data_IF_281544559384
#
_entry.id   IF_281544559384
#
_cell.length_a   1.000
_cell.length_b   1.000
_cell.length_c   1.000
_cell.angle_alpha   90.00
_cell.angle_beta   90.00
_cell.angle_gamma   90.00
#
_symmetry.space_group_name_H-M   'P 1'
#
loop_
_entity.id
_entity.type
_entity.pdbx_description
1 polymer ?
#
# COMPACT_ATOMS: atom_id res chain seq x y z
N UNK A 1 18.58 -10.34 5.56
CA UNK A 1 19.34 -9.18 5.44
C UNK A 1 18.40 -8.13 4.67
N UNK A 2 17.59 -7.85 4.92
CA UNK A 2 16.80 -5.92 4.55
C UNK A 2 17.96 -4.94 3.69
N UNK A 3 17.63 -6.18 2.52
CA UNK A 3 18.12 -4.51 1.40
C UNK A 3 18.32 -3.35 1.93
N UNK A 4 18.66 -2.72 1.95
CA UNK A 4 18.45 -1.20 1.84
C UNK A 4 18.10 -0.58 0.85
N UNK A 5 16.88 0.63 1.12
CA UNK A 5 15.94 1.35 0.06
C UNK A 5 16.60 1.71 -1.65
N UNK A 6 17.58 2.67 -0.73
CA UNK A 6 19.05 2.56 -2.24
C UNK A 6 19.34 1.98 -2.44
N UNK A 7 19.85 0.25 -2.40
CA UNK A 7 20.17 -0.70 -2.93
C UNK A 7 19.42 -1.15 -3.77
N UNK A 8 17.94 -1.57 -3.37
CA UNK A 8 17.01 -1.84 -3.80
C UNK A 8 16.40 -0.66 -5.44
N UNK A 9 16.67 0.40 -4.60
CA UNK A 9 16.04 1.12 -6.09
C UNK A 9 17.65 1.14 -6.98
N UNK A 10 19.03 1.40 -6.42
CA UNK A 10 19.74 0.91 -7.30
C UNK A 10 19.39 -0.03 -8.40
N UNK A 11 19.25 -1.08 -8.08
CA UNK A 11 18.93 -2.16 -8.71
C UNK A 11 17.95 -2.37 -9.77
N UNK A 12 17.04 -1.80 -9.23
CA UNK A 12 15.82 -1.19 -10.16
C UNK A 12 16.31 -0.19 -11.26
N UNK A 13 16.84 0.82 -11.06
CA UNK A 13 17.18 1.31 -12.07
C UNK A 13 18.31 0.93 -13.11
N UNK A 14 18.61 0.20 -13.18
CA UNK A 14 19.98 -0.74 -13.93
C UNK A 14 19.11 -0.49 -15.32
N UNK A 15 17.57 -0.96 -14.97
CA UNK A 15 17.13 -1.37 -16.70
C UNK A 15 16.49 0.30 -16.60
N UNK A 16 17.06 1.05 -17.62
CA UNK A 16 16.39 2.13 -17.84
C UNK A 16 15.12 2.34 -18.24
N UNK A 17 15.17 1.19 -19.46
CA UNK A 17 13.72 1.11 -20.15
C UNK A 17 12.65 1.43 -19.56
N UNK A 18 12.83 0.26 -18.68
CA UNK A 18 11.72 -0.53 -17.76
C UNK A 18 11.52 0.42 -16.61
N UNK A 19 12.64 1.29 -16.19
CA UNK A 19 12.23 2.32 -15.38
C UNK A 19 11.70 3.36 -16.03
N UNK A 20 11.64 3.72 -17.30
CA UNK A 20 10.58 4.73 -17.60
C UNK A 20 9.88 4.30 -18.03
N UNK A 21 9.55 2.96 -18.71
CA UNK A 21 8.26 2.63 -18.54
C UNK A 21 7.06 2.63 -17.35
N UNK A 22 7.58 2.05 -16.76
CA UNK A 22 7.18 2.32 -14.99
C UNK A 22 6.90 4.06 -14.15
N UNK A 23 7.71 4.47 -14.53
CA UNK A 23 7.16 6.08 -14.10
C UNK A 23 6.07 6.17 -15.38
N UNK A 24 6.48 6.27 -16.57
CA UNK A 24 5.35 7.01 -17.32
C UNK A 24 3.87 6.02 -16.95
N UNK A 25 3.62 5.20 -16.58
CA UNK A 25 2.49 4.19 -16.48
C UNK A 25 1.82 4.63 -15.45
N UNK A 26 2.36 5.25 -13.81
CA UNK A 26 1.83 5.71 -13.09
C UNK A 26 1.63 6.92 -13.40
N UNK A 27 2.21 7.68 -14.31
CA UNK A 27 1.78 9.46 -14.57
C UNK A 27 0.57 9.36 -15.41
N UNK A 28 0.43 8.35 -16.21
CA UNK A 28 -0.71 7.93 -16.48
C UNK A 28 -1.54 7.92 -15.88
N UNK A 29 -1.95 6.92 -15.09
CA UNK A 29 -2.72 6.76 -13.53
C UNK A 29 -2.71 7.58 -12.91
N UNK A 30 -1.86 8.34 -12.49
CA UNK A 30 -1.97 9.90 -11.80
C UNK A 30 -2.93 10.92 -12.41
N UNK A 31 -2.79 10.88 -13.98
CA UNK A 31 -3.43 12.13 -14.84
C UNK A 31 -4.83 11.59 -14.62
N UNK A 32 -5.03 10.43 -14.81
CA UNK A 32 -6.74 9.62 -15.03
C UNK A 32 -7.27 9.67 -13.16
N UNK A 33 -6.70 9.62 -12.63
CA UNK A 33 -7.24 9.64 -11.30
C UNK A 33 -7.29 11.42 -11.14
N UNK A 34 -6.35 12.15 -11.15
CA UNK A 34 -6.72 13.84 -10.61
C UNK A 34 -8.07 14.40 -11.62
N UNK A 35 -7.87 14.09 -13.16
CA UNK A 35 -8.94 14.19 -13.79
C UNK A 35 -10.46 13.77 -13.35
N UNK A 36 -10.53 12.69 -12.69
CA UNK A 36 -11.67 11.87 -12.18
C UNK A 36 -11.86 12.53 -10.32
N UNK A 37 -11.07 13.16 -9.72
CA UNK A 37 -11.14 13.68 -8.72
C UNK A 37 -11.65 14.96 -8.94
N UNK A 38 -10.87 15.65 -9.50
CA UNK A 38 -11.09 17.47 -9.99
C UNK A 38 -12.43 17.69 -10.36
N UNK A 39 -13.13 16.72 -11.61
CA UNK A 39 -14.19 16.78 -12.11
C UNK A 39 -15.46 15.89 -11.25
N UNK A 40 -15.61 16.48 -9.99
CA UNK A 40 -16.40 15.91 -8.71
C UNK A 40 -16.29 17.45 -8.01
N UNK A 41 -17.33 18.52 -8.30
CA UNK A 41 -17.06 19.38 -8.04
C UNK A 41 -17.22 19.64 -5.80
N UNK A 42 -17.89 18.64 -5.40
CA UNK A 42 -18.02 18.69 -4.24
C UNK A 42 -16.70 17.59 -3.65
N UNK A 43 -15.89 17.60 -4.49
CA UNK A 43 -14.79 16.41 -3.99
C UNK A 43 -13.96 16.87 -2.67
N UNK A 44 -13.69 17.62 -2.08
CA UNK A 44 -13.08 18.99 -1.00
C UNK A 44 -13.92 18.46 0.12
N UNK A 45 -15.58 18.92 -0.34
CA UNK A 45 -16.21 18.25 0.65
C UNK A 45 -16.48 17.04 1.26
N UNK A 46 -16.48 15.67 0.37
CA UNK A 46 -16.11 14.16 0.43
C UNK A 46 -14.58 14.12 1.29
N UNK A 47 -14.06 14.17 0.81
CA UNK A 47 -12.37 14.02 1.63
C UNK A 47 -12.68 14.87 3.17
N UNK A 48 -13.20 16.01 3.41
CA UNK A 48 -13.53 16.22 4.92
C UNK A 48 -14.32 15.06 5.30
N UNK A 49 -15.77 15.13 4.33
CA UNK A 49 -16.62 13.93 5.69
C UNK A 49 -16.27 12.58 5.52
N UNK A 50 -15.02 12.15 4.83
CA UNK A 50 -14.50 10.85 4.72
C UNK A 50 -13.28 10.83 5.85
N UNK A 51 -12.90 12.11 6.07
CA UNK A 51 -11.88 12.16 7.02
C UNK A 51 -12.58 12.40 8.60
N UNK A 52 -13.44 12.54 8.90
CA UNK A 52 -14.62 12.84 10.04
C UNK A 52 -15.25 11.58 10.27
N UNK A 53 -15.68 11.16 9.22
CA UNK A 53 -16.30 9.68 9.51
C UNK A 53 -15.21 9.07 10.12
N UNK A 54 -13.69 8.69 9.41
CA UNK A 54 -12.84 8.04 9.84
C UNK A 54 -12.20 8.38 10.92
N UNK A 55 -12.20 9.45 11.34
CA UNK A 55 -11.72 9.88 13.07
C UNK A 55 -12.74 9.33 14.26
N UNK A 56 -13.96 9.50 13.96
CA UNK A 56 -14.72 9.24 14.45
C UNK A 56 -15.17 7.84 14.25
N UNK A 57 -15.37 7.29 13.91
CA UNK A 57 -15.56 6.02 13.85
C UNK A 57 -14.26 5.18 14.69
N UNK A 58 -12.72 5.73 14.29
CA UNK A 58 -11.49 5.02 15.10
C UNK A 58 -11.79 5.08 16.76
N UNK A 59 -12.28 6.33 17.24
CA UNK A 59 -12.56 6.90 18.37
C UNK A 59 -13.07 6.64 19.23
N UNK A 60 -14.31 5.71 18.63
CA UNK A 60 -15.22 5.04 19.09
C UNK A 60 -15.28 3.64 18.46
N UNK A 61 -13.99 2.93 18.27
CA UNK A 61 -13.86 1.77 17.37
C UNK A 61 -14.73 0.49 18.20
N UNK A 62 -14.23 0.66 19.78
CA UNK A 62 -14.68 -0.14 20.95
C UNK A 62 -16.53 -0.53 20.42
N UNK A 63 -17.21 0.32 21.06
CA UNK A 63 -18.85 0.51 20.41
C UNK A 63 -18.95 0.31 18.94
N UNK A 64 -18.35 0.39 17.99
CA UNK A 64 -18.46 0.54 16.56
C UNK A 64 -18.28 -1.17 16.64
N UNK A 65 -17.43 -2.12 16.72
CA UNK A 65 -17.06 -3.26 16.63
C UNK A 65 -17.88 -4.23 17.22
N UNK A 66 -17.97 -3.78 18.45
CA UNK A 66 -19.39 -4.31 19.56
C UNK A 66 -20.71 -4.22 18.62
N UNK A 67 -20.99 -3.39 18.54
CA UNK A 67 -22.53 -2.98 17.69
C UNK A 67 -22.25 -3.90 16.02
N UNK A 68 -21.43 -3.92 15.37
CA UNK A 68 -20.29 -4.58 14.12
C UNK A 68 -20.92 -6.27 14.42
N UNK A 69 -19.88 -6.62 15.17
CA UNK A 69 -20.09 -8.17 15.69
C UNK A 69 -20.96 -8.61 16.05
N UNK A 70 -22.23 -7.59 17.21
CA UNK A 70 -23.72 -8.19 17.37
C UNK A 70 -24.37 -8.25 16.17
N UNK A 71 -24.66 -7.45 15.36
CA UNK A 71 -25.43 -7.43 13.76
C UNK A 71 -24.88 -8.49 12.81
N UNK A 72 -23.85 -8.84 13.07
CA UNK A 72 -23.27 -10.22 12.07
C UNK A 72 -23.72 -11.70 13.02
N UNK A 73 -23.84 -11.87 14.24
CA UNK A 73 -24.19 -13.04 14.56
C UNK A 73 -25.66 -12.95 14.61
N UNK A 74 -26.60 -11.68 14.43
CA UNK A 74 -27.88 -11.72 14.29
C UNK A 74 -28.03 -11.96 13.35
N UNK A 75 -27.43 -11.81 12.14
CA UNK A 75 -27.56 -12.06 10.58
C UNK A 75 -27.20 -13.91 10.41
N UNK A 76 -27.12 -14.78 11.34
CA UNK A 76 -25.99 -16.03 11.47
C UNK A 76 -24.52 -16.48 10.76
N UNK A 77 -23.89 -15.38 11.60
CA UNK A 77 -22.66 -15.21 10.40
C UNK A 77 -21.80 -15.85 12.10
N UNK A 78 -20.88 -16.62 11.92
CA UNK A 78 -19.72 -16.88 13.18
C UNK A 78 -18.82 -15.80 13.21
N UNK A 79 -18.67 -14.95 14.28
CA UNK A 79 -17.78 -13.79 14.40
C UNK A 79 -16.78 -14.39 15.09
N UNK A 80 -15.07 -14.06 14.90
CA UNK A 80 -14.24 -14.71 15.35
C UNK A 80 -13.45 -13.43 15.30
N UNK A 81 -11.86 -13.09 16.92
CA UNK A 81 -11.53 -12.15 16.97
C UNK A 81 -10.27 -12.75 16.83
N UNK A 82 -8.54 -12.07 16.02
CA UNK A 82 -7.73 -12.80 15.67
C UNK A 82 -6.43 -11.37 16.60
N UNK A 83 -6.11 -11.51 17.28
CA UNK A 83 -5.27 -10.45 17.88
C UNK A 83 -3.89 -9.96 17.26
N UNK A 84 -3.47 -10.95 16.33
CA UNK A 84 -2.24 -11.19 15.91
C UNK A 84 -2.65 -12.43 14.82
N UNK A 85 -1.52 -12.04 13.51
CA UNK A 85 -1.32 -12.72 12.32
C UNK A 85 -1.15 -14.21 12.66
N UNK A 86 -0.39 -15.00 13.44
CA UNK A 86 -0.62 -16.43 14.05
C UNK A 86 -1.93 -16.67 14.40
N UNK A 87 -2.49 -15.93 15.73
CA UNK A 87 -3.79 -16.14 15.43
C UNK A 87 -5.27 -16.22 14.51
N UNK A 88 -4.93 -15.57 13.32
CA UNK A 88 -5.45 -15.01 12.16
C UNK A 88 -5.58 -16.51 11.69
N UNK A 89 -4.25 -16.42 11.49
CA UNK A 89 -3.56 -18.11 10.46
C UNK A 89 -4.50 -19.32 10.88
N UNK A 90 -4.18 -19.65 12.37
CA UNK A 90 -4.64 -20.74 13.01
C UNK A 90 -6.51 -20.82 13.35
N UNK A 91 -7.18 -19.96 13.40
CA UNK A 91 -8.76 -19.66 13.23
C UNK A 91 -8.73 -20.08 12.20
N UNK A 92 -7.61 -19.26 10.64
CA UNK A 92 -8.55 -19.65 9.39
C UNK A 92 -8.51 -21.17 9.28
N UNK A 93 -7.56 -21.78 9.58
CA UNK A 93 -6.92 -23.04 9.46
C UNK A 93 -7.77 -23.69 9.86
N UNK A 94 -8.17 -23.64 11.76
CA UNK A 94 -9.08 -24.17 12.30
C UNK A 94 -10.65 -24.82 11.32
N UNK A 95 -11.26 -23.32 10.59
CA UNK A 95 -12.90 -23.73 10.61
C UNK A 95 -12.04 -23.88 8.92
N UNK A 96 -11.23 -23.71 8.13
CA UNK A 96 -10.90 -24.87 7.29
C UNK A 96 -10.94 -26.90 7.06
N UNK A 97 -10.15 -26.82 8.26
CA UNK A 97 -9.85 -27.86 8.55
C UNK A 97 -11.14 -28.83 9.32
N UNK A 98 -12.19 -27.82 10.19
CA UNK A 98 -13.87 -28.53 10.39
C UNK A 98 -14.46 -28.89 9.46
N UNK A 99 -14.50 -28.21 8.19
CA UNK A 99 -15.04 -28.45 6.61
C UNK A 99 -14.38 -29.29 6.37
N UNK A 100 -13.37 -29.49 6.55
CA UNK A 100 -12.25 -30.68 5.22
C UNK A 100 -12.01 -30.48 4.39
N UNK A 101 -11.71 -29.04 4.10
CA UNK A 101 -11.42 -28.06 2.68
C UNK A 101 -10.01 -28.46 2.32
N UNK A 102 -9.69 -28.41 0.91
CA UNK A 102 -8.24 -28.85 0.20
C UNK A 102 -7.92 -27.73 -0.59
N UNK A 103 -9.44 -27.31 -1.20
CA UNK A 103 -8.95 -26.24 -1.85
C UNK A 103 -9.82 -24.99 -1.93
N UNK A 104 -8.82 -23.31 -1.45
CA UNK A 104 -9.57 -22.64 -1.22
C UNK A 104 -9.38 -21.98 -2.31
N UNK A 105 -10.26 -20.88 -3.08
CA UNK A 105 -10.55 -19.47 -3.89
C UNK A 105 -10.29 -18.53 -3.21
N UNK A 106 -9.31 -17.42 -3.27
CA UNK A 106 -9.47 -16.06 -2.37
C UNK A 106 -9.20 -14.95 -3.50
N UNK A 107 -10.38 -14.19 -2.59
CA UNK A 107 -10.08 -12.84 -4.08
C UNK A 107 -9.23 -11.87 -2.85
N UNK A 108 -8.82 -10.71 -3.66
CA UNK A 108 -7.78 -9.81 -3.05
C UNK A 108 -7.88 -9.24 -2.08
N UNK A 109 -6.28 -9.87 -0.77
CA UNK A 109 -7.22 -9.06 0.17
C UNK A 109 -5.75 -8.35 0.80
N UNK A 110 -5.40 -7.35 1.10
CA UNK A 110 -4.03 -7.06 1.71
C UNK A 110 -3.92 -7.53 3.18
N UNK A 111 -4.79 -7.45 3.65
CA UNK A 111 -4.72 -8.34 5.23
C UNK A 111 -4.14 -9.80 5.04
N UNK A 112 -4.49 -10.44 4.36
CA UNK A 112 -3.78 -12.23 4.61
C UNK A 112 -2.62 -12.03 3.83
N UNK A 113 -2.14 -10.97 2.91
CA UNK A 113 -0.57 -10.83 3.05
C UNK A 113 -0.16 -9.93 4.03
N UNK A 114 -0.37 -9.63 5.09
CA UNK A 114 0.20 -8.93 6.08
C UNK A 114 -0.07 -9.74 7.07
N UNK A 115 -0.84 -11.11 7.04
CA UNK A 115 -0.64 -11.91 8.49
C UNK A 115 0.47 -13.28 7.40
N UNK A 116 0.78 -13.26 6.17
CA UNK A 116 1.39 -14.36 5.79
C UNK A 116 0.41 -16.09 5.43
N UNK A 117 -0.72 -15.62 5.51
CA UNK A 117 -1.87 -16.87 4.88
C UNK A 117 -1.59 -17.49 4.19
N UNK A 118 -1.28 -17.21 2.89
CA UNK A 118 -1.14 -17.96 1.78
C UNK A 118 0.08 -19.32 2.13
N UNK A 119 1.48 -18.86 2.31
CA UNK A 119 2.39 -20.23 2.67
C UNK A 119 2.17 -21.05 4.19
N UNK A 120 1.19 -19.96 4.78
CA UNK A 120 1.18 -20.95 6.13
C UNK A 120 0.18 -21.87 5.62
N UNK A 121 -0.75 -21.69 5.23
CA UNK A 121 -2.11 -22.34 4.66
C UNK A 121 -1.65 -23.83 3.12
N UNK A 122 -1.24 -23.24 2.72
CA UNK A 122 0.07 -24.24 2.03
C UNK A 122 1.22 -25.18 2.58
N UNK A 123 1.60 -24.83 3.90
CA UNK A 123 2.76 -25.74 4.67
C UNK A 123 1.57 -26.40 5.29
N UNK A 124 0.06 -26.35 5.49
CA UNK A 124 -0.85 -27.05 6.09
C UNK A 124 -1.37 -27.95 5.00
N UNK A 125 -1.17 -27.83 4.24
CA UNK A 125 -2.14 -28.85 2.50
C UNK A 125 -2.75 -28.38 2.38
N UNK A 126 -3.49 -27.13 2.39
CA UNK A 126 -4.24 -26.60 1.46
C UNK A 126 -4.33 -25.44 0.68
N UNK A 127 -4.76 -25.51 -1.04
CA UNK A 127 -4.24 -25.25 -1.65
C UNK A 127 -4.97 -23.96 -1.98
N UNK A 128 -4.39 -23.25 -2.09
CA UNK A 128 -4.70 -21.47 -1.63
C UNK A 128 -4.89 -21.07 -4.04
N UNK A 129 -5.55 -20.39 -4.16
CA UNK A 129 -5.67 -19.75 -5.65
C UNK A 129 -5.95 -18.88 -5.30
N UNK A 130 -5.45 -17.35 -5.83
CA UNK A 130 -6.18 -16.39 -6.33
C UNK A 130 -6.32 -16.09 -6.92
N UNK A 131 -7.48 -15.34 -7.47
CA UNK A 131 -8.66 -15.32 -7.95
C UNK A 131 -8.93 -13.69 -8.63
N UNK A 132 -8.35 -12.39 -8.29
CA UNK A 132 -7.71 -11.42 -8.72
C UNK A 132 -6.98 -11.66 -9.70
N UNK A 133 -6.93 -11.12 -11.02
CA UNK A 133 -5.96 -10.76 -12.07
C UNK A 133 -4.66 -10.97 -11.90
N UNK A 134 -4.44 -9.88 -11.11
CA UNK A 134 -3.34 -8.88 -10.78
C UNK A 134 -2.52 -10.12 -9.80
N UNK A 135 -3.02 -10.76 -8.64
CA UNK A 135 -2.64 -11.34 -8.13
C UNK A 135 -2.47 -12.80 -7.92
N UNK A 136 -3.42 -13.09 -9.27
CA UNK A 136 -3.21 -14.19 -10.04
C UNK A 136 -2.18 -14.61 -10.40
N UNK A 137 -1.38 -13.25 -11.54
CA UNK A 137 -0.27 -13.35 -11.81
C UNK A 137 0.87 -13.33 -10.88
N UNK A 138 1.20 -12.55 -10.36
CA UNK A 138 2.20 -12.79 -8.86
C UNK A 138 2.50 -13.82 -8.62
N UNK A 139 1.04 -14.40 -8.23
CA UNK A 139 1.12 -15.91 -7.55
C UNK A 139 1.84 -16.75 -8.55
N UNK A 140 1.54 -16.92 -9.96
CA UNK A 140 2.07 -17.68 -10.88
C UNK A 140 3.32 -17.87 -11.13
N UNK A 141 3.76 -16.39 -10.36
CA UNK A 141 5.21 -15.83 -10.68
C UNK A 141 6.38 -16.18 -9.85
N UNK A 142 5.50 -16.23 -8.67
CA UNK A 142 5.96 -16.74 -7.20
C UNK A 142 6.58 -15.37 -6.44
N UNK A 143 5.73 -13.97 -7.06
CA UNK A 143 6.21 -12.51 -6.21
C UNK A 143 5.10 -12.01 -5.02
N UNK A 144 5.86 -11.26 -4.61
CA UNK A 144 4.87 -10.29 -3.91
C UNK A 144 4.15 -9.33 -4.58
N UNK A 145 3.21 -8.35 -4.12
CA UNK A 145 2.54 -7.96 -4.61
C UNK A 145 3.19 -6.14 -4.47
N UNK A 146 3.59 -5.83 -5.54
CA UNK A 146 4.29 -4.54 -5.98
C UNK A 146 3.58 -3.24 -5.34
N UNK A 147 2.21 -3.35 -5.71
CA UNK A 147 1.27 -2.48 -5.29
C UNK A 147 0.11 -2.85 -4.76
N UNK A 148 -0.79 -2.06 -3.88
CA UNK A 148 -1.53 -2.48 -2.71
C UNK A 148 -2.99 -2.97 -4.02
N UNK A 149 -3.27 -1.85 -4.82
CA UNK A 149 -4.87 -1.70 -5.73
C UNK A 149 -4.12 -2.56 -7.01
N UNK A 150 -3.37 -2.19 -7.85
CA UNK A 150 -2.43 -2.99 -8.93
C UNK A 150 -1.06 -3.85 -8.69
N UNK A 151 -1.80 -4.80 -7.97
CA UNK A 151 -0.63 -5.60 -7.64
C UNK A 151 0.69 -6.34 -8.64
N UNK A 152 0.13 -6.57 -10.13
CA UNK A 152 1.41 -6.67 -10.98
C UNK A 152 1.70 -5.98 -11.93
N UNK A 153 1.73 -4.24 -11.55
CA UNK A 153 1.49 -3.43 -12.08
C UNK A 153 3.38 -3.36 -13.01
N UNK A 154 3.84 -3.57 -11.95
CA UNK A 154 5.20 -3.65 -12.25
C UNK A 154 6.03 -4.85 -13.75
N UNK A 155 4.66 -5.56 -14.07
CA UNK A 155 4.86 -6.86 -15.49
C UNK A 155 3.65 -5.81 -16.63
N UNK A 156 4.38 -6.24 -18.16
CA UNK A 156 3.86 -5.45 -18.96
C UNK A 156 3.26 -6.46 -19.83
N UNK A 157 2.34 -6.38 -20.80
CA UNK A 157 1.68 -7.73 -21.37
C UNK A 157 2.17 -8.48 -21.95
N UNK A 158 3.78 -7.99 -22.17
CA UNK A 158 4.68 -9.39 -22.60
C UNK A 158 5.18 -10.37 -21.80
N UNK A 159 5.84 -9.73 -20.54
CA UNK A 159 5.76 -10.81 -19.63
C UNK A 159 4.35 -11.31 -18.88
N UNK A 160 3.62 -10.51 -18.63
CA UNK A 160 2.44 -11.88 -18.77
C UNK A 160 1.93 -13.00 -19.62
N UNK A 161 2.21 -12.34 -21.45
CA UNK A 161 2.42 -13.48 -22.18
C UNK A 161 3.09 -14.92 -21.70
N UNK A 162 4.51 -14.69 -21.98
CA UNK A 162 5.38 -15.76 -21.51
C UNK A 162 4.91 -16.27 -20.21
N UNK A 163 4.68 -15.69 -18.95
CA UNK A 163 4.59 -16.42 -17.84
C UNK A 163 3.57 -17.59 -18.80
N UNK A 164 2.41 -17.14 -18.76
CA UNK A 164 1.31 -17.64 -19.14
C UNK A 164 1.49 -19.00 -20.32
N UNK A 165 2.16 -18.83 -21.47
CA UNK A 165 2.73 -19.73 -22.12
C UNK A 165 3.38 -20.95 -21.05
N UNK A 166 4.19 -20.26 -20.40
CA UNK A 166 5.44 -21.19 -19.52
C UNK A 166 4.21 -22.17 -18.29
N UNK A 167 3.10 -21.74 -18.14
CA UNK A 167 2.34 -21.78 -17.29
C UNK A 167 0.85 -22.98 -17.46
N UNK A 168 1.20 -22.62 -19.00
CA UNK A 168 0.27 -23.64 -20.06
C UNK A 168 -0.87 -22.73 -20.20
N UNK A 169 -1.44 -21.70 -19.57
CA UNK A 169 -2.44 -21.02 -19.59
C UNK A 169 -2.96 -20.65 -21.07
N UNK A 170 -2.20 -20.08 -21.72
CA UNK A 170 -2.13 -19.68 -23.13
C UNK A 170 -1.99 -20.68 -23.72
N UNK A 171 -2.73 -20.87 -25.25
CA UNK A 171 -2.52 -22.19 -26.04
C UNK A 171 -1.71 -21.66 -27.34
N UNK A 172 -1.79 -20.36 -27.64
CA UNK A 172 -1.50 -19.16 -28.52
C UNK A 172 -0.28 -18.90 -28.21
N UNK A 173 1.21 -19.64 -29.13
CA UNK A 173 2.60 -19.20 -28.52
C UNK A 173 2.91 -17.24 -28.93
N UNK A 174 3.28 -16.83 -28.33
CA UNK A 174 3.51 -15.15 -28.84
C UNK A 174 2.47 -14.35 -29.04
N UNK A 175 1.00 -14.73 -28.50
CA UNK A 175 0.10 -14.03 -28.51
C UNK A 175 -0.02 -13.28 -26.95
N UNK A 176 0.57 -12.52 -26.84
CA UNK A 176 0.40 -11.33 -25.70
C UNK A 176 -0.81 -10.30 -25.91
N UNK A 177 -1.64 -10.27 -27.10
CA UNK A 177 -2.80 -9.59 -27.12
C UNK A 177 -3.21 -9.61 -25.29
N UNK A 178 -3.92 -8.27 -24.82
CA UNK A 178 -4.56 -8.13 -23.14
C UNK A 178 -5.74 -8.48 -23.50
N UNK A 179 -6.84 -8.89 -24.42
CA UNK A 179 -7.94 -9.16 -24.35
C UNK A 179 -7.95 -10.51 -24.46
N UNK A 180 -6.95 -11.44 -25.13
CA UNK A 180 -6.57 -12.72 -25.15
C UNK A 180 -6.07 -12.96 -23.88
N UNK A 181 -5.25 -12.40 -23.26
CA UNK A 181 -5.03 -12.87 -22.14
C UNK A 181 -5.47 -13.02 -20.58
N UNK A 182 -6.76 -11.85 -21.29
CA UNK A 182 -7.63 -11.97 -19.61
C UNK A 182 -8.93 -13.24 -20.09
N UNK A 183 -9.24 -13.37 -21.48
CA UNK A 183 -9.78 -14.11 -21.74
C UNK A 183 -9.41 -15.91 -21.23
N UNK A 184 -7.88 -15.87 -21.27
CA UNK A 184 -7.26 -16.98 -21.27
C UNK A 184 -6.82 -17.07 -19.39
N UNK A 185 -6.54 -16.11 -18.95
CA UNK A 185 -7.01 -16.21 -17.10
C UNK A 185 -8.34 -16.32 -17.27
N UNK A 186 -9.39 -15.77 -17.73
CA UNK A 186 -11.06 -16.35 -16.94
C UNK A 186 -11.35 -17.78 -17.31
N UNK A 187 -10.84 -18.55 -18.30
CA UNK A 187 -10.64 -20.12 -18.75
C UNK A 187 -10.29 -20.63 -17.63
N UNK A 188 -9.09 -20.25 -17.12
CA UNK A 188 -8.34 -20.79 -16.28
C UNK A 188 -8.69 -21.42 -15.24
N UNK A 189 -9.27 -19.55 -14.10
CA UNK A 189 -10.05 -19.97 -13.51
C UNK A 189 -11.09 -20.36 -13.21
N UNK A 190 -11.74 -20.61 -14.09
CA UNK A 190 -13.15 -20.70 -14.24
C UNK A 190 -13.68 -22.34 -13.36
N UNK A 191 -12.55 -23.32 -13.86
CA UNK A 191 -12.78 -24.54 -12.64
C UNK A 191 -12.29 -24.70 -11.39
N UNK A 192 -11.30 -23.52 -11.29
CA UNK A 192 -11.15 -23.60 -9.76
C UNK A 192 -12.25 -22.90 -9.04
N UNK A 193 -13.13 -22.15 -9.61
CA UNK A 193 -14.36 -21.34 -8.62
C UNK A 193 -14.79 -22.59 -8.61
N UNK A 194 -15.04 -23.70 -10.04
CA UNK A 194 -16.64 -24.49 -9.60
C UNK A 194 -15.98 -25.39 -8.73
N UNK A 195 -14.95 -25.76 -8.32
CA UNK A 195 -14.41 -27.33 -7.63
C UNK A 195 -13.64 -26.69 -6.36
N UNK A 196 -14.07 -25.59 -6.04
CA UNK A 196 -13.21 -25.13 -4.52
C UNK A 196 -14.26 -25.50 -3.72
N UNK A 197 -13.73 -25.95 -2.60
CA UNK A 197 -14.24 -26.27 -1.09
C UNK A 197 -14.64 -25.16 -0.07
N UNK A 198 -13.90 -24.00 -0.40
CA UNK A 198 -13.92 -22.54 0.43
C UNK A 198 -13.67 -21.42 -0.53
N UNK A 199 -14.62 -20.38 -0.09
CA UNK A 199 -13.86 -19.18 -0.76
C UNK A 199 -13.79 -18.26 0.56
N UNK A 200 -12.77 -17.05 0.52
CA UNK A 200 -11.85 -15.97 1.06
C UNK A 200 -11.92 -14.78 0.40
N UNK A 201 -12.73 -13.86 1.09
CA UNK A 201 -12.71 -12.54 0.82
C UNK A 201 -12.31 -11.67 2.18
N UNK A 202 -11.15 -10.82 1.22
CA UNK A 202 -11.31 -9.16 2.23
C UNK A 202 -12.85 -8.73 2.51
N UNK A 203 -12.52 -6.92 3.29
CA UNK A 203 -13.02 -6.29 3.14
C UNK A 203 -12.67 -5.04 3.05
N UNK A 204 -13.23 -3.83 2.08
CA UNK A 204 -12.79 -2.85 2.14
C UNK A 204 -13.64 -1.91 3.49
N UNK A 205 -14.81 -2.24 3.64
CA UNK A 205 -15.29 -1.93 4.90
C UNK A 205 -16.39 -2.45 5.37
N UNK A 206 -16.57 -2.31 7.11
CA UNK A 206 -17.46 -3.25 7.76
C UNK A 206 -18.73 -2.75 7.95
N UNK A 207 -19.73 -2.32 7.95
CA UNK A 207 -20.81 -1.59 8.43
C UNK A 207 -21.38 -1.80 9.64
N UNK A 208 -21.31 -1.13 10.75
CA UNK A 208 -21.41 -1.50 11.73
C UNK A 208 -23.17 -1.63 12.41
N UNK A 209 -23.85 -1.04 11.74
CA UNK A 209 -25.55 -0.96 11.98
C UNK A 209 -25.85 -2.45 11.39
N UNK A 210 -25.35 -2.94 10.94
CA UNK A 210 -25.73 -4.16 9.69
C UNK A 210 -24.88 -5.35 9.74
N UNK A 211 -23.85 -5.79 10.38
CA UNK A 211 -22.77 -6.77 10.08
C UNK A 211 -22.58 -6.78 8.83
N UNK A 212 -22.33 -5.92 8.41
CA UNK A 212 -22.00 -6.18 6.10
C UNK A 212 -20.51 -5.69 6.42
N UNK A 213 -19.99 -7.02 5.57
CA UNK A 213 -18.54 -6.94 4.62
C UNK A 213 -18.94 -6.67 3.07
N UNK A 214 -18.44 -5.27 3.28
CA UNK A 214 -18.05 -4.38 2.12
C UNK A 214 -17.20 -4.79 0.98
N UNK A 215 -17.17 -5.57 -0.82
CA UNK A 215 -15.98 -5.76 -1.25
C UNK A 215 -16.33 -4.83 -2.43
N UNK A 216 -15.66 -3.90 -2.74
CA UNK A 216 -15.29 -3.08 -4.10
C UNK A 216 -14.49 -3.71 -5.20
N UNK A 217 -14.45 -4.22 -5.86
CA UNK A 217 -13.82 -5.07 -6.96
C UNK A 217 -14.15 -4.45 -8.50
N UNK A 218 -13.55 -4.65 -9.10
CA UNK A 218 -14.14 -4.34 -11.30
C UNK A 218 -14.05 -5.72 -11.78
N UNK A 219 -13.81 -6.83 -11.06
CA UNK A 219 -13.93 -8.18 -11.75
C UNK A 219 -15.11 -9.11 -10.42
N UNK A 220 -15.85 -10.28 -11.33
CA UNK A 220 -16.70 -10.60 -10.52
C UNK A 220 -16.11 -11.55 -9.66
N UNK A 221 -14.80 -11.47 -9.28
CA UNK A 221 -14.15 -12.35 -8.60
C UNK A 221 -14.48 -12.98 -7.11
N UNK A 222 -14.98 -11.69 -6.27
CA UNK A 222 -15.10 -11.99 -5.39
C UNK A 222 -16.81 -12.73 -5.14
N UNK A 223 -17.49 -12.22 -5.49
CA UNK A 223 -18.91 -12.83 -5.70
C UNK A 223 -18.69 -14.46 -6.23
N UNK A 224 -17.92 -14.99 -7.24
CA UNK A 224 -17.83 -15.99 -7.89
C UNK A 224 -16.78 -16.76 -6.09
N UNK A 225 -16.09 -16.44 -5.62
CA UNK A 225 -15.47 -16.89 -4.70
C UNK A 225 -16.71 -17.42 -3.16
N UNK A 226 -17.53 -16.33 -3.80
CA UNK A 226 -18.75 -16.41 -2.22
C UNK A 226 -19.90 -17.51 -2.64
N UNK A 227 -20.00 -17.36 -3.80
CA UNK A 227 -21.50 -18.36 -4.43
C UNK A 227 -20.80 -19.67 -4.58
N UNK A 228 -19.71 -19.82 -5.23
CA UNK A 228 -19.65 -21.16 -6.29
C UNK A 228 -19.03 -22.01 -4.73
N UNK A 229 -18.58 -21.88 -3.90
CA UNK A 229 -18.27 -22.95 -2.42
C UNK A 229 -19.01 -22.71 -1.56
N UNK A 230 -19.09 -23.90 -0.41
CA UNK A 230 -20.24 -23.95 0.63
C UNK A 230 -19.98 -22.89 1.58
N UNK A 231 -18.64 -22.65 1.48
CA UNK A 231 -18.06 -22.27 2.79
C UNK A 231 -17.24 -20.60 2.66
N UNK A 232 -17.87 -19.82 3.63
CA UNK A 232 -17.34 -18.29 3.02
C UNK A 232 -16.61 -17.83 4.15
N UNK A 233 -15.70 -17.00 4.00
CA UNK A 233 -14.55 -16.92 5.33
C UNK A 233 -14.27 -15.02 4.71
N UNK A 234 -14.75 -13.92 5.42
CA UNK A 234 -14.35 -13.02 5.32
C UNK A 234 -12.76 -11.96 6.59
N UNK A 235 -12.30 -11.57 6.06
CA UNK A 235 -11.21 -11.22 6.88
C UNK A 235 -11.25 -9.67 6.46
N UNK A 236 -11.63 -8.96 7.99
CA UNK A 236 -11.26 -7.81 7.66
C UNK A 236 -10.08 -6.93 9.13
N UNK A 237 -9.55 -5.89 8.84
CA UNK A 237 -8.66 -5.13 9.82
C UNK A 237 -9.92 -4.00 10.30
N UNK A 238 -9.75 -3.93 11.95
CA UNK A 238 -10.41 -3.61 12.72
C UNK A 238 -10.71 -2.23 12.17
N UNK A 239 -9.71 -1.14 11.84
CA UNK A 239 -9.47 0.08 11.43
C UNK A 239 -10.94 -0.05 9.79
N UNK A 240 -11.36 -0.82 9.48
CA UNK A 240 -12.19 -0.79 8.41
C UNK A 240 -13.71 -0.51 8.95
N UNK A 241 -14.13 -0.75 10.01
CA UNK A 241 -15.49 -0.69 9.83
C UNK A 241 -16.04 0.64 9.90
N UNK A 242 -17.20 0.87 9.53
CA UNK A 242 -17.50 2.66 9.03
C UNK A 242 -19.24 2.57 9.56
N UNK A 243 -20.02 3.32 10.22
CA UNK A 243 -21.18 3.20 11.24
C UNK A 243 -22.17 2.78 10.40
N UNK A 244 -22.27 3.38 9.05
CA UNK A 244 -23.85 3.19 8.32
C UNK A 244 -23.46 3.39 6.48
N UNK A 245 -24.42 3.05 6.05
CA UNK A 245 -24.58 3.23 4.53
C UNK A 245 -24.32 4.44 4.49
N UNK A 246 -24.83 5.40 4.99
CA UNK A 246 -24.69 6.38 4.51
C UNK A 246 -23.53 7.15 4.43
N UNK A 247 -22.27 6.70 5.49
CA UNK A 247 -21.16 6.82 5.92
C UNK A 247 -20.80 5.97 4.41
N UNK A 248 -20.86 4.71 4.01
CA UNK A 248 -20.30 4.19 2.98
C UNK A 248 -21.12 4.82 1.60
N UNK A 249 -21.49 5.34 1.31
CA UNK A 249 -21.97 6.28 0.16
C UNK A 249 -21.15 7.23 0.21
N UNK A 250 -20.28 7.90 0.90
CA UNK A 250 -19.09 8.91 0.81
C UNK A 250 -18.17 8.15 0.21
N UNK A 251 -17.38 6.76 0.79
CA UNK A 251 -16.22 6.23 0.39
C UNK A 251 -17.05 5.77 -0.91
N UNK A 252 -17.71 5.57 -1.37
CA UNK A 252 -18.42 4.89 -2.29
C UNK A 252 -18.08 5.79 -3.84
N UNK A 253 -18.21 7.17 -3.70
CA UNK A 253 -17.78 7.93 -4.12
C UNK A 253 -16.61 8.57 -4.75
N UNK A 254 -15.23 8.36 -3.97
CA UNK A 254 -13.84 8.72 -3.91
C UNK A 254 -13.08 7.34 -3.83
N UNK A 255 -13.28 6.22 -3.58
CA UNK A 255 -12.67 5.31 -3.90
C UNK A 255 -11.84 4.84 -4.56
N UNK A 256 -12.73 4.71 -5.50
CA UNK A 256 -11.78 3.99 -7.15
C UNK A 256 -11.44 5.62 -8.07
N UNK A 257 -12.15 6.59 -7.61
CA UNK A 257 -11.45 7.75 -8.26
C UNK A 257 -10.35 8.44 -7.50
N UNK A 258 -9.92 7.89 -6.42
CA UNK A 258 -8.87 8.24 -5.72
C UNK A 258 -8.14 7.38 -6.47
N UNK A 259 -7.92 5.68 -6.71
CA UNK A 259 -7.01 4.78 -6.46
C UNK A 259 -6.57 4.76 -7.83
N UNK A 260 -7.70 4.70 -8.90
CA UNK A 260 -7.58 3.94 -10.39
C UNK A 260 -8.60 5.15 -11.53
N UNK A 261 -8.75 6.21 -11.02
CA UNK A 261 -9.32 6.97 -11.58
C UNK A 261 -10.50 6.56 -12.39
N UNK A 262 -11.52 6.06 -11.80
CA UNK A 262 -12.47 5.52 -12.48
C UNK A 262 -13.99 6.51 -11.58
N UNK A 263 -14.59 6.46 -12.23
CA UNK A 263 -16.59 7.24 -11.35
C UNK A 263 -16.74 6.20 -10.10
N UNK A 264 -16.34 4.88 -10.72
CA UNK A 264 -16.97 4.00 -9.46
C UNK A 264 -16.49 2.59 -9.97
N UNK A 265 -16.60 1.68 -8.92
CA UNK A 265 -16.36 -0.04 -9.13
C UNK A 265 -17.34 -0.73 -9.72
N UNK A 266 -16.76 -1.54 -10.46
CA UNK A 266 -17.57 -2.26 -11.29
C UNK A 266 -18.74 -3.37 -10.66
N UNK A 267 -18.48 -3.72 -9.31
CA UNK A 267 -19.14 -4.19 -8.42
C UNK A 267 -19.05 -3.60 -6.80
N UNK A 268 -19.60 -3.22 -6.18
CA UNK A 268 -19.87 -3.33 -4.71
C UNK A 268 -20.38 -4.24 -4.14
N UNK A 269 -20.28 -5.08 -3.64
CA UNK A 269 -21.02 -6.46 -3.14
C UNK A 269 -20.59 -6.18 -1.56
N UNK A 270 -22.37 -6.51 -0.85
CA UNK A 270 -22.41 -6.63 0.85
C UNK A 270 -22.65 -8.00 0.81
N UNK A 271 -22.28 -8.58 1.88
CA UNK A 271 -22.03 -9.86 2.56
C UNK A 271 -22.55 -10.10 3.95
N UNK A 272 -23.88 -10.09 4.15
CA UNK A 272 -24.34 -9.86 5.25
C UNK A 272 -24.79 -11.24 6.14
N UNK A 273 -24.76 -11.96 5.13
CA UNK A 273 -24.91 -13.50 5.78
C UNK A 273 -24.86 -14.96 4.32
N UNK A 274 -24.51 -15.82 4.73
CA UNK A 274 -24.16 -16.99 3.82
C UNK A 274 -24.81 -16.81 2.59
N UNK A 275 -24.70 -17.17 1.63
CA UNK A 275 -24.88 -16.86 0.54
C UNK A 275 -25.84 -18.38 0.29
N UNK A 276 -27.49 -18.65 -0.58
CA UNK A 276 -27.91 -19.75 -0.95
C UNK A 276 -27.04 -20.64 -1.25
N UNK A 277 -26.18 -20.53 -1.48
CA UNK A 277 -25.00 -21.67 -2.01
C UNK A 277 -24.16 -22.44 -1.19
N UNK A 278 -23.56 -21.14 -0.39
CA UNK A 278 -23.03 -21.75 0.77
C UNK A 278 -23.59 -21.16 2.14
N UNK A 279 -23.50 -22.74 2.74
CA UNK A 279 -24.66 -22.91 3.47
C UNK A 279 -23.29 -22.23 5.41
N UNK A 280 -22.43 -21.65 5.27
CA UNK A 280 -21.33 -20.98 6.47
C UNK A 280 -20.90 -20.10 6.17
N UNK A 281 -20.86 -18.78 6.90
CA UNK A 281 -20.24 -17.93 6.94
C UNK A 281 -19.72 -17.15 8.03
N UNK A 282 -18.15 -16.99 7.96
CA UNK A 282 -17.37 -16.89 9.37
C UNK A 282 -16.69 -15.25 8.79
N UNK A 283 -17.09 -14.14 9.92
CA UNK A 283 -16.21 -13.23 9.68
C UNK A 283 -14.79 -13.25 10.48
N UNK A 284 -13.76 -12.94 10.38
CA UNK A 284 -12.77 -12.58 11.34
C UNK A 284 -12.28 -11.21 11.45
N UNK A 285 -12.37 -10.88 12.67
CA UNK A 285 -11.96 -9.10 12.63
C UNK A 285 -10.14 -9.55 13.02
N UNK A 286 -9.67 -8.50 12.69
CA UNK A 286 -8.19 -8.42 12.83
C UNK A 286 -7.72 -7.25 13.56
N UNK A 287 -7.43 -7.93 14.57
CA UNK A 287 -6.16 -6.38 15.10
C UNK A 287 -4.58 -6.25 14.75
N UNK A 288 -4.08 -7.36 14.66
CA UNK A 288 -3.19 -7.81 14.64
C UNK A 288 -1.82 -6.07 14.71
N UNK A 289 -2.17 -5.10 16.01
CA UNK A 289 -1.36 -4.26 16.33
C UNK A 289 -1.73 -2.94 16.36
N UNK A 290 -3.34 -2.99 15.65
CA UNK A 290 -4.11 -1.73 15.26
C UNK A 290 -4.33 -1.07 16.64
N UNK A 291 -5.01 -1.77 17.69
CA UNK A 291 -5.37 -1.43 18.92
C UNK A 291 -3.82 -0.33 19.54
N UNK A 292 -2.96 -0.98 19.34
CA UNK A 292 -1.72 -0.07 20.08
C UNK A 292 -1.24 0.94 19.25
N UNK A 293 -1.73 0.77 18.08
CA UNK A 293 -1.49 2.22 17.44
C UNK A 293 -2.67 3.29 17.83
N UNK A 294 -3.60 3.03 18.20
CA UNK A 294 -4.59 4.10 18.44
C UNK A 294 -4.18 5.25 19.62
N UNK A 295 -3.17 4.39 20.51
CA UNK A 295 -2.15 5.56 21.34
C UNK A 295 -1.23 5.88 20.78
N UNK A 296 -0.74 5.89 19.69
CA UNK A 296 0.60 6.20 18.90
C UNK A 296 0.53 7.48 18.62
N UNK A 297 0.96 8.30 19.54
CA UNK A 297 0.80 10.15 19.21
C UNK A 297 -0.27 10.48 18.06
N UNK A 298 0.54 11.17 16.84
CA UNK A 298 -0.15 11.28 15.99
C UNK A 298 -0.05 10.18 14.85
N UNK A 299 0.28 9.18 14.62
CA UNK A 299 0.76 8.41 14.20
C UNK A 299 -0.29 7.40 13.87
N UNK A 300 -1.35 7.17 15.30
CA UNK A 300 -2.40 6.75 14.88
C UNK A 300 -3.23 7.04 13.71
N UNK A 301 -3.59 8.39 12.96
CA UNK A 301 -4.44 8.60 11.83
C UNK A 301 -3.92 7.80 10.83
N UNK A 302 -2.97 7.23 10.59
CA UNK A 302 -2.52 5.95 9.51
C UNK A 302 -3.92 5.04 9.47
N UNK A 303 -4.46 4.89 10.31
CA UNK A 303 -5.59 3.72 10.39
C UNK A 303 -6.55 4.40 9.79
N UNK A 304 -7.05 5.53 9.69
CA UNK A 304 -8.21 6.13 8.52
C UNK A 304 -7.77 5.70 7.33
N UNK A 305 -6.66 5.02 6.60
CA UNK A 305 -6.14 4.44 5.31
C UNK A 305 -7.27 3.79 4.76
N UNK A 306 -7.93 4.11 3.86
CA UNK A 306 -8.95 2.98 2.92
C UNK A 306 -8.24 2.51 2.16
N UNK A 307 -7.21 2.25 1.91
CA UNK A 307 -6.01 1.78 1.14
C UNK A 307 -6.47 1.62 -0.37
N UNK A 308 -6.58 2.65 -0.74
CA UNK A 308 -6.90 3.45 -1.85
C UNK A 308 -5.90 3.54 -3.52
N UNK A 309 -4.50 3.14 -2.64
CA UNK A 309 -3.69 3.72 -3.44
C UNK A 309 -2.57 4.86 -4.07
N UNK A 310 -3.85 6.23 -3.56
CA UNK A 310 -3.06 7.00 -4.35
C UNK A 310 -2.05 7.64 -4.28
N UNK A 311 -1.55 7.68 -3.04
CA UNK A 311 -0.23 7.84 -2.41
C UNK A 311 0.64 7.48 -3.35
N UNK A 312 0.78 6.03 -3.74
CA UNK A 312 2.10 5.72 -4.20
C UNK A 312 1.71 5.74 -5.88
N UNK A 313 0.27 6.52 -6.05
CA UNK A 313 0.17 7.11 -7.67
C UNK A 313 1.20 8.25 -8.23
N UNK A 314 1.24 8.65 -6.99
CA UNK A 314 1.60 10.53 -6.87
C UNK A 314 3.10 10.47 -6.36
N UNK A 315 3.47 9.31 -5.85
CA UNK A 315 5.03 9.76 -4.84
C UNK A 315 6.02 9.22 -6.35
N UNK A 316 6.93 10.58 -6.64
CA UNK A 316 8.15 10.29 -6.88
C UNK A 316 9.02 9.61 -6.62
N UNK A 317 9.37 9.17 -5.13
CA UNK A 317 10.26 8.37 -5.28
C UNK A 317 9.77 6.92 -5.65
N UNK A 318 8.62 6.08 -5.27
CA UNK A 318 8.05 4.96 -5.43
C UNK A 318 7.69 4.94 -7.35
N UNK A 319 7.53 6.11 -8.27
CA UNK A 319 7.51 5.79 -9.31
C UNK A 319 8.96 5.34 -9.72
N UNK A 320 9.97 6.00 -9.41
CA UNK A 320 11.51 5.53 -10.03
C UNK A 320 12.25 4.56 -9.18
N UNK A 321 11.94 3.63 -7.85
CA UNK A 321 12.29 2.96 -7.80
C UNK A 321 11.41 1.33 -7.26
N UNK A 322 10.51 1.78 -8.05
CA UNK A 322 9.62 0.42 -7.90
C UNK A 322 8.75 -0.02 -6.60
N UNK A 323 7.93 -0.72 -5.74
CA UNK A 323 7.34 -1.20 -5.18
C UNK A 323 8.61 -1.71 -4.07
N UNK A 324 8.92 -2.79 -4.89
CA UNK A 324 10.25 -4.10 -4.15
C UNK A 324 11.67 -3.18 -3.35
N UNK A 325 11.43 -1.77 -3.58
CA UNK A 325 12.79 -1.04 -2.88
C UNK A 325 12.20 -0.97 -1.50
N UNK A 326 11.04 -1.10 -1.02
CA UNK A 326 10.69 -0.85 -0.13
C UNK A 326 10.13 -1.97 1.25
N UNK A 327 11.02 -2.34 1.73
CA UNK A 327 11.02 -3.29 3.19
C UNK A 327 9.58 -4.10 3.36
N UNK A 328 8.83 -3.30 3.68
CA UNK A 328 7.48 -3.46 3.88
C UNK A 328 6.35 -4.06 2.72
N UNK A 329 5.49 -4.65 2.98
CA UNK A 329 4.57 -5.18 2.19
C UNK A 329 3.85 -4.30 1.58
N UNK A 330 2.95 -3.45 2.39
CA UNK A 330 2.68 -2.20 1.52
C UNK A 330 3.73 -1.55 0.86
N UNK A 331 3.98 -0.79 0.05
CA UNK A 331 5.26 0.17 -0.19
C UNK A 331 4.56 1.24 -0.68
N UNK A 332 5.57 2.51 -0.83
CA UNK A 332 4.90 3.71 -0.87
C UNK A 332 4.68 4.63 0.65
N UNK A 333 3.86 5.99 0.56
CA UNK A 333 4.70 6.53 1.98
C UNK A 333 3.23 5.95 3.11
N UNK A 334 1.78 5.28 2.45
CA UNK A 334 1.82 4.76 3.67
C UNK A 334 2.09 3.85 4.07
N UNK A 335 2.53 2.88 3.11
CA UNK A 335 3.63 1.83 3.45
C UNK A 335 4.64 2.14 4.93
N UNK A 336 5.81 3.37 4.28
CA UNK A 336 6.79 4.01 5.50
C UNK A 336 6.24 3.68 6.91
N UNK A 337 4.76 4.66 6.90
CA UNK A 337 4.22 4.76 7.93
C UNK A 337 3.73 3.95 9.03
N UNK A 338 3.26 2.69 8.47
CA UNK A 338 2.44 1.49 8.72
C UNK A 338 3.56 -0.01 9.12
N UNK A 339 4.67 0.70 8.49
CA UNK A 339 6.09 -0.27 8.11
C UNK A 339 6.92 0.26 9.78
N UNK A 340 6.98 1.40 10.25
CA UNK A 340 6.99 1.82 11.19
C UNK A 340 6.81 2.11 12.56
N UNK A 341 5.16 1.66 11.99
CA UNK A 341 4.38 1.15 13.34
C UNK A 341 4.56 -0.20 13.52
N UNK A 342 5.04 -0.88 12.89
CA UNK A 342 4.94 -1.74 12.85
C UNK A 342 6.48 -3.04 13.70
N UNK A 343 7.29 -2.49 13.13
CA UNK A 343 8.58 -3.06 13.40
C UNK A 343 9.76 -1.49 12.81
N UNK A 344 9.91 -0.84 13.79
CA UNK A 344 11.11 0.64 13.33
C UNK A 344 12.39 0.18 13.00
N UNK A 345 12.81 -1.00 14.12
CA UNK A 345 14.22 -1.53 13.56
C UNK A 345 14.31 -1.94 11.95
N UNK A 346 12.81 -2.85 11.68
CA UNK A 346 13.70 -3.37 10.15
C UNK A 346 12.99 -2.32 9.24
N UNK A 347 12.28 -1.38 9.38
CA UNK A 347 11.68 -0.70 8.08
C UNK A 347 12.05 0.89 8.30
N UNK A 348 12.79 1.29 9.43
CA UNK A 348 13.33 2.56 9.19
C UNK A 348 14.20 3.41 8.02
N UNK A 349 14.93 2.28 7.47
CA UNK A 349 14.99 2.80 5.92
C UNK A 349 14.44 3.03 5.06
N UNK A 350 12.97 2.99 4.95
CA UNK A 350 12.65 3.94 4.16
C UNK A 350 11.85 4.93 4.41
N UNK A 351 12.05 5.43 5.50
CA UNK A 351 11.87 6.90 6.16
C UNK A 351 12.80 7.80 5.13
N UNK A 352 13.72 7.48 5.14
CA UNK A 352 14.78 8.19 4.58
C UNK A 352 14.92 8.65 3.00
N UNK A 353 13.98 7.65 2.47
CA UNK A 353 13.83 7.70 1.27
C UNK A 353 12.42 8.85 0.43
N UNK A 354 11.66 8.99 1.64
CA UNK A 354 10.82 9.91 1.31
C UNK A 354 11.34 11.44 1.05
N UNK A 355 11.21 12.24 -0.15
CA UNK A 355 11.53 13.29 -0.78
C UNK A 355 11.04 14.71 0.37
N UNK A 356 9.95 14.29 1.24
CA UNK A 356 8.65 15.23 1.95
C UNK A 356 7.80 16.40 1.18
N UNK A 357 7.83 16.01 -0.12
CA UNK A 357 7.08 16.78 -1.14
C UNK A 357 5.72 17.00 -1.10
N UNK A 358 4.94 16.30 0.04
CA UNK A 358 4.11 16.22 0.51
C UNK A 358 2.78 15.70 -0.39
N UNK A 359 3.24 15.45 -1.32
CA UNK A 359 2.42 15.34 -2.90
C UNK A 359 1.07 13.71 -2.33
N UNK A 360 1.71 13.30 -1.65
CA UNK A 360 1.09 12.02 -0.95
C UNK A 360 -0.44 12.49 0.21
N UNK A 361 -0.09 13.53 0.50
CA UNK A 361 -0.85 14.14 1.43
C UNK A 361 -2.18 14.83 0.68
N UNK A 362 -1.78 15.49 -0.28
CA UNK A 362 -2.67 16.53 -1.17
C UNK A 362 -3.63 15.73 -1.96
N UNK A 363 -3.30 14.46 -2.24
CA UNK A 363 -3.97 13.32 -3.22
C UNK A 363 -4.77 12.46 -2.02
N UNK A 364 -4.53 12.66 -0.78
CA UNK A 364 -5.29 11.57 0.42
C UNK A 364 -6.82 11.72 0.41
N UNK A 365 -7.82 11.18 -0.03
CA UNK A 365 -9.08 10.62 -0.46
C UNK A 365 -9.60 10.95 1.50
N UNK A 366 -8.91 10.66 2.42
CA UNK A 366 -9.34 10.67 3.67
C UNK A 366 -8.29 12.32 4.66
N UNK A 367 -7.44 12.70 3.90
CA UNK A 367 -6.45 13.76 4.43
C UNK A 367 -5.78 13.34 5.23
N UNK A 368 -4.83 12.07 5.27
CA UNK A 368 -3.77 11.70 6.02
C UNK A 368 -2.46 12.92 5.68
N UNK A 369 -1.99 13.24 6.94
CA UNK A 369 -0.99 14.10 7.06
C UNK A 369 0.41 13.34 6.92
N UNK A 370 0.29 12.24 5.93
CA UNK A 370 1.72 11.25 5.48
C UNK A 370 2.91 11.69 5.49
N UNK A 371 3.09 12.86 5.41
CA UNK A 371 4.25 13.32 5.08
C UNK A 371 4.77 14.33 6.32
N UNK A 372 4.35 14.68 6.72
CA UNK A 372 4.41 14.73 8.43
C UNK A 372 4.07 13.79 9.13
N UNK A 373 3.96 13.19 9.10
CA UNK A 373 4.15 11.52 9.91
C UNK A 373 5.59 11.23 9.74
N UNK A 374 5.86 10.98 8.56
CA UNK A 374 7.40 10.73 7.81
C UNK A 374 8.38 11.61 8.43
N UNK A 375 7.89 12.75 8.42
CA UNK A 375 8.81 13.62 9.06
C UNK A 375 9.31 13.07 10.50
N UNK A 376 7.74 13.33 11.24
CA UNK A 376 8.15 12.58 13.11
C UNK A 376 9.02 11.57 12.77
N UNK A 377 8.82 10.44 12.31
CA UNK A 377 9.54 9.10 12.14
C UNK A 377 11.03 9.91 11.96
N UNK A 378 11.57 10.73 10.99
CA UNK A 378 12.94 11.22 10.99
C UNK A 378 13.37 11.29 12.19
N UNK A 379 12.93 12.30 13.08
CA UNK A 379 13.23 12.77 14.22
C UNK A 379 13.52 11.44 15.56
N UNK A 380 12.77 10.46 14.95
CA UNK A 380 13.16 9.51 16.05
C UNK A 380 13.72 8.24 15.69
N UNK A 381 14.42 8.51 14.46
CA UNK A 381 15.25 7.57 14.31
C UNK A 381 16.25 7.25 14.79
N UNK A 382 17.01 8.00 15.80
CA UNK A 382 18.31 8.44 16.52
C UNK A 382 17.70 7.66 18.29
N UNK A 383 16.54 7.99 18.46
CA UNK A 383 15.76 7.14 19.56
C UNK A 383 15.56 5.40 19.27
N UNK A 384 15.37 5.10 18.05
CA UNK A 384 15.77 4.10 17.74
C UNK A 384 16.93 3.37 17.38
N UNK A 385 17.98 3.49 17.07
CA UNK A 385 19.26 3.41 17.12
C UNK A 385 19.60 3.29 15.72
N UNK A 386 18.68 3.48 14.56
CA UNK A 386 18.95 3.43 13.11
C UNK A 386 19.22 4.31 12.66
N UNK A 387 19.78 5.92 13.56
CA UNK A 387 20.16 6.43 12.53
C UNK A 387 21.83 5.95 12.21
N UNK A 388 21.86 6.85 10.60
CA UNK A 388 22.97 6.51 10.27
C UNK A 388 24.32 6.77 10.68
N UNK A 389 25.24 6.87 11.04
CA UNK A 389 26.13 7.47 11.87
C UNK A 389 26.47 9.22 11.51
N UNK A 390 27.07 8.23 9.83
CA UNK A 390 28.19 9.67 8.73
C UNK A 390 26.63 10.68 8.74
N UNK A 391 25.41 10.17 8.61
CA UNK A 391 24.71 11.35 8.35
C UNK A 391 24.32 12.27 9.82
N UNK A 392 24.48 11.42 10.87
CA UNK A 392 24.55 12.24 11.92
C UNK A 392 25.34 13.25 12.68
N UNK A 393 26.21 12.85 12.13
CA UNK A 393 28.09 13.46 12.20
C UNK A 393 28.03 14.87 10.74
N UNK A 394 27.48 14.35 9.74
CA UNK A 394 26.75 15.76 9.06
C UNK A 394 26.42 16.71 9.49
N UNK A 395 24.59 16.33 9.77
CA UNK A 395 24.01 16.94 10.59
C UNK A 395 24.18 17.90 11.61
N UNK A 396 25.40 17.09 12.44
CA UNK A 396 25.82 18.14 13.65
C UNK A 396 26.59 18.88 12.98
N UNK A 397 27.74 18.97 12.05
CA UNK A 397 28.42 19.52 11.52
C UNK A 397 27.67 21.21 10.77
N UNK A 398 26.82 20.67 9.91
CA UNK A 398 26.13 21.81 9.45
C UNK A 398 24.63 22.39 10.52
N UNK A 399 24.50 21.79 11.60
CA UNK A 399 24.12 22.61 12.58
C UNK A 399 24.88 23.64 13.06
N UNK A 400 26.10 23.28 13.57
CA UNK A 400 27.29 24.27 13.81
C UNK A 400 27.30 25.55 12.79
N UNK A 401 27.37 25.08 11.63
CA UNK A 401 27.47 26.27 10.95
C UNK A 401 26.11 26.91 10.47
N UNK A 402 25.17 26.48 10.13
CA UNK A 402 24.03 27.60 10.18
C UNK A 402 23.62 27.76 11.86
N UNK A 403 24.37 27.61 13.01
CA UNK A 403 23.74 27.98 14.03
C UNK A 403 24.82 29.57 14.26
N UNK A 404 25.75 30.01 13.26
CA UNK A 404 26.55 30.96 13.65
C UNK A 404 27.09 31.87 12.13
N UNK A 405 26.05 32.76 11.58
CA UNK A 405 25.96 34.03 10.74
C UNK A 405 27.62 33.79 10.04
N UNK A 406 28.68 34.15 11.20
CA UNK A 406 30.50 34.03 10.76
C UNK A 406 30.38 32.69 10.29
N UNK A 407 30.52 31.72 10.76
CA UNK A 407 30.44 30.28 10.25
C UNK A 407 29.53 29.93 8.79
N UNK A 408 28.57 30.29 8.61
CA UNK A 408 27.42 30.24 7.78
C UNK A 408 28.65 31.57 6.48
N UNK A 409 28.38 32.64 6.45
CA UNK A 409 29.35 33.68 5.93
C UNK A 409 30.66 33.37 5.07
N UNK A 410 30.91 32.74 6.30
CA UNK A 410 32.77 32.25 5.59
C UNK A 410 32.27 31.23 4.84
N UNK A 411 31.77 29.98 4.95
CA UNK A 411 31.53 28.54 4.39
C UNK A 411 30.92 28.80 3.17
N UNK A 412 29.97 29.63 3.15
CA UNK A 412 29.66 29.76 1.80
C UNK A 412 30.10 30.85 0.50
N UNK A 413 31.24 31.77 1.37
CA UNK A 413 31.95 32.17 0.39
C UNK A 413 33.10 31.51 0.16
N UNK A 414 33.49 30.40 0.80
CA UNK A 414 34.36 29.83 -0.35
C UNK A 414 34.01 28.15 -0.73
N UNK A 415 32.18 28.40 -0.57
CA UNK A 415 32.05 27.02 -1.61
C UNK A 415 32.04 27.14 -3.12
N UNK A 416 32.33 28.12 -3.88
CA UNK A 416 32.24 27.87 -5.29
C UNK A 416 33.42 27.85 -5.48
N UNK A 417 34.67 27.99 -4.48
CA UNK A 417 36.59 26.67 -4.73
C UNK A 417 35.85 25.07 -4.79
N UNK A 418 34.52 24.46 -4.37
CA UNK A 418 34.63 23.00 -4.72
C UNK A 418 34.22 22.89 -6.04
N UNK A 419 33.65 24.16 -6.70
CA UNK A 419 33.29 23.93 -8.13
C UNK A 419 34.72 23.51 -8.74
N UNK A 420 35.94 23.69 -8.56
CA UNK A 420 37.51 22.93 -9.18
C UNK A 420 38.11 21.74 -8.64
N UNK A 421 36.94 21.11 -7.89
CA UNK A 421 37.50 19.75 -7.43
C UNK A 421 36.97 18.85 -8.53
N UNK A 422 37.53 18.28 -8.99
CA UNK A 422 37.42 17.05 -10.26
C UNK A 422 35.94 15.92 -9.83
N UNK A 423 35.20 15.78 -10.50
CA UNK A 423 33.78 15.23 -10.52
C UNK A 423 33.80 13.94 -9.98
N UNK A 424 34.90 12.79 -10.30
CA UNK A 424 34.84 11.38 -9.60
C UNK A 424 35.92 11.82 -8.00
N UNK A 425 36.26 12.98 -7.73
CA UNK A 425 36.67 13.14 -6.22
C UNK A 425 35.64 13.31 -5.56
N UNK A 426 34.80 14.75 -6.35
CA UNK A 426 33.47 14.74 -5.68
C UNK A 426 32.61 13.54 -5.11
N UNK A 427 32.33 12.65 -6.50
CA UNK A 427 31.36 11.66 -6.36
C UNK A 427 31.81 10.26 -5.83
N UNK A 428 32.59 10.49 -5.06
CA UNK A 428 33.67 9.22 -4.44
C UNK A 428 32.98 8.56 -3.38
N UNK A 429 32.77 7.16 -2.83
CA UNK A 429 32.16 6.10 -2.09
C UNK A 429 32.14 7.45 -0.67
N UNK A 430 33.34 7.91 -0.53
CA UNK A 430 33.41 8.95 0.53
C UNK A 430 32.30 9.83 0.93
N UNK A 431 31.74 10.25 -0.21
CA UNK A 431 31.07 11.71 -0.30
C UNK A 431 29.38 10.88 -0.07
N UNK A 432 28.81 10.93 1.40
CA UNK A 432 27.45 10.19 1.49
C UNK A 432 26.34 10.70 0.71
N UNK A 433 26.78 11.86 -0.06
CA UNK A 433 25.81 12.73 -0.94
C UNK A 433 25.59 12.70 -2.09
N UNK A 434 26.65 12.32 -2.64
CA UNK A 434 27.32 11.77 -4.18
C UNK A 434 26.18 10.50 -4.88
N UNK A 435 25.85 10.04 -3.35
CA UNK A 435 25.35 8.72 -3.82
C UNK A 435 23.79 8.67 -4.08
N UNK A 436 24.16 8.66 -5.72
CA UNK A 436 22.78 9.06 -6.61
C UNK A 436 22.13 10.72 -6.52
N UNK A 437 23.05 11.43 -6.42
CA UNK A 437 22.65 12.71 -6.58
C UNK A 437 23.91 13.48 -7.65
N UNK A 438 23.45 14.06 -8.19
CA UNK A 438 23.83 15.26 -8.90
C UNK A 438 24.54 16.31 -8.43
N UNK A 439 25.93 16.42 -8.25
CA UNK A 439 26.30 17.75 -7.54
C UNK A 439 26.08 19.30 -8.28
N UNK A 440 25.23 19.88 -7.39
CA UNK A 440 24.99 21.41 -8.17
C UNK A 440 26.13 22.20 -8.30
N UNK A 441 26.41 22.93 -8.86
CA UNK A 441 27.60 24.07 -9.52
C UNK A 441 27.00 25.03 -7.72
N UNK A 442 28.22 25.21 -7.55
CA UNK A 442 28.31 26.47 -6.29
C UNK A 442 28.09 28.33 -6.81
N UNK A 443 27.20 28.52 -6.88
CA UNK A 443 27.31 30.41 -7.17
C UNK A 443 28.72 30.80 -6.95
N UNK A 444 28.92 31.83 -7.71
CA UNK A 444 30.52 32.37 -7.34
C UNK A 444 30.05 33.40 -6.46
N UNK A 445 29.30 33.74 -6.40
CA UNK A 445 29.11 34.73 -4.94
C UNK A 445 27.86 34.01 -4.02
N UNK A 446 28.10 33.76 -3.11
CA UNK A 446 26.70 33.67 -1.84
C UNK A 446 25.44 34.57 -1.82
N UNK A 447 24.45 34.44 -1.41
CA UNK A 447 23.09 34.52 -1.53
C UNK A 447 23.83 36.24 -0.67
N UNK A 448 23.96 36.47 0.52
CA UNK A 448 24.20 36.89 1.24
C UNK A 448 24.99 38.72 0.91
N UNK A 449 26.02 38.27 -0.20
CA UNK A 449 26.52 39.37 -1.05
C UNK A 449 25.21 39.64 -2.02
N UNK A 450 24.63 38.92 -3.18
CA UNK A 450 23.75 39.04 -4.15
C UNK A 450 22.62 40.03 -3.77
N UNK A 451 21.97 39.82 -2.24
CA UNK A 451 20.98 40.41 -1.54
C UNK A 451 21.21 42.09 -1.93
N UNK A 452 22.73 42.17 -1.11
CA UNK A 452 23.00 43.57 -1.34
C UNK A 452 23.25 44.25 -2.52
N UNK A 453 23.58 43.53 -3.64
CA UNK A 453 23.52 44.29 -4.79
C UNK A 453 22.42 44.67 -5.68
N UNK A 454 21.45 43.99 -5.15
CA UNK A 454 19.88 44.35 -5.19
C UNK A 454 19.10 45.69 -4.49
N UNK A 455 19.30 45.70 -3.67
CA UNK A 455 19.14 46.47 -2.59
C UNK A 455 19.70 47.75 -2.82
N UNK A 456 20.74 48.04 -3.60
CA UNK A 456 21.24 49.31 -4.21
C UNK A 456 20.99 50.22 -4.87
#
# INVERSE_FOLDING_TARGET
>A
MSTSHSKAAKQFLKDQTYAHWHDATFWAVRTKRDNMAHGLDEWEQLREKASQIKRHTITHLDEYLDQFATAAVKNGVEVHWAKDAQEFNEIVYGILKNHNVKKMVKSKSMLTEECGMNPYLESKGIEVIETDLGERIIQLKGQAPSHIVMPAIHLNHDDVGELFEEKGISNEKGNHDPTYLTYRARLSLRNEFLTADAGMTGGNFGIAETGDIVVCTNEGNADMSTSCPKLHIAAIGLEKIIPNYECLAVFQRMLCRAGTGQPTTTYTSHFRKARPTAHHMHIILVDNGRSEWIGNGEHWESLKCIRCGSCMNTCPVYRRSGGYSYSYFIPGPIGINLGMLRDPQKHSGNVSACTLCLSCQTVCPVKLNLGDQIYQWRQQLDDFGTANPQKKLMCKGMSMVYGSSSLYNFGTGLAHWANFIPSPLMNCGLNPWAEGHKMMEFPKKPFHELIKEIEK
#
